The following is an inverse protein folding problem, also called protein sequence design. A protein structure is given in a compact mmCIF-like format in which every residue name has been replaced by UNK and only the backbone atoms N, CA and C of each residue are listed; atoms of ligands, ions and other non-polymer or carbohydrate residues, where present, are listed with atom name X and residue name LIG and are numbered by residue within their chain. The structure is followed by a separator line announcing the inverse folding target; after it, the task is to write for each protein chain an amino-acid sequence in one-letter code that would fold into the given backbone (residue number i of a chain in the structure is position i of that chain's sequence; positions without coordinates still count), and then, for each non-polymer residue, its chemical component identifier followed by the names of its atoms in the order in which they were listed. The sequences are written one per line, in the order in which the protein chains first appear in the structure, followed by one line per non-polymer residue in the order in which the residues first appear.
data_IF_745436030108
#
_entry.id   IF_745436030108
#
_cell.length_a   1.000
_cell.length_b   1.000
_cell.length_c   1.000
_cell.angle_alpha   90.00
_cell.angle_beta   90.00
_cell.angle_gamma   90.00
#
_symmetry.space_group_name_H-M   'P 1'
#
loop_
_entity.id
_entity.type
_entity.pdbx_description
1 polymer ?
#
# COMPACT_ATOMS: atom_id res chain seq x y z
N UNK A 1 9.91 8.62 -22.61
CA UNK A 1 10.17 7.40 -23.70
C UNK A 1 9.17 6.43 -22.85
N UNK A 2 7.92 5.84 -24.00
CA UNK A 2 7.42 4.87 -23.37
C UNK A 2 7.36 3.71 -23.97
N UNK A 3 7.75 2.84 -22.96
CA UNK A 3 8.41 1.89 -23.20
C UNK A 3 7.41 0.52 -23.17
N UNK A 4 7.04 -0.25 -23.73
CA UNK A 4 6.19 -1.73 -23.69
C UNK A 4 5.90 -2.21 -21.91
N UNK A 5 6.78 -2.08 -21.25
CA UNK A 5 6.44 -2.17 -19.75
C UNK A 5 5.87 -0.83 -19.05
N UNK A 6 5.00 -0.05 -19.57
CA UNK A 6 4.80 0.81 -19.19
C UNK A 6 3.37 0.78 -18.09
N UNK A 7 2.50 -0.08 -19.61
CA UNK A 7 1.47 -0.59 -18.88
C UNK A 7 1.80 -1.65 -17.81
N UNK A 8 2.72 -2.52 -17.45
CA UNK A 8 3.09 -3.88 -16.41
C UNK A 8 2.92 -2.87 -15.07
N UNK A 9 3.95 -1.74 -15.33
CA UNK A 9 4.48 -0.85 -14.34
C UNK A 9 3.36 -0.40 -13.67
N UNK A 10 2.38 0.18 -14.70
CA UNK A 10 1.18 0.92 -13.81
C UNK A 10 -0.27 0.07 -13.19
N UNK A 11 0.26 -1.31 -13.86
CA UNK A 11 -0.97 -2.10 -13.63
C UNK A 11 -0.53 -2.67 -12.26
N UNK A 12 0.44 -3.23 -12.27
CA UNK A 12 1.18 -3.20 -10.47
C UNK A 12 0.84 -2.04 -9.80
N UNK A 13 1.31 -0.91 -10.06
CA UNK A 13 1.44 0.10 -9.25
C UNK A 13 -0.40 0.58 -8.60
N UNK A 14 -1.29 -0.18 -9.48
CA UNK A 14 -2.97 -0.19 -9.48
C UNK A 14 -2.80 -0.72 -8.01
N UNK A 15 -2.56 -2.57 -8.52
CA UNK A 15 -2.63 -3.80 -7.75
C UNK A 15 -2.42 -3.01 -6.11
N UNK A 16 -1.03 -2.63 -6.04
CA UNK A 16 -0.02 -1.94 -4.92
C UNK A 16 -1.19 -1.05 -4.46
N UNK A 17 -1.56 -0.01 -4.80
CA UNK A 17 -2.71 1.11 -4.08
C UNK A 17 -4.03 0.41 -4.03
N UNK A 18 -4.58 -0.52 -4.41
CA UNK A 18 -5.97 -1.28 -3.78
C UNK A 18 -5.84 -1.74 -2.65
N UNK A 19 -4.41 -2.53 -2.52
CA UNK A 19 -3.73 -3.69 -1.29
C UNK A 19 -3.20 -2.37 0.00
N UNK A 20 -2.95 -1.60 -0.40
CA UNK A 20 -3.02 -0.52 0.46
C UNK A 20 -4.25 0.14 1.22
N UNK A 21 -5.08 0.26 0.50
CA UNK A 21 -6.20 0.94 0.60
C UNK A 21 -7.14 -0.31 1.44
N UNK A 22 -7.34 -1.60 0.98
CA UNK A 22 -7.59 -3.01 2.11
C UNK A 22 -6.72 -2.47 3.55
N UNK A 23 -5.88 -2.65 3.61
CA UNK A 23 -4.92 -2.18 4.73
C UNK A 23 -5.44 -1.07 5.25
N UNK A 24 -5.40 -0.31 5.22
CA UNK A 24 -6.00 0.75 5.42
C UNK A 24 -7.61 1.09 5.92
N UNK A 25 -8.31 0.49 5.19
CA UNK A 25 -9.52 -0.31 6.06
C UNK A 25 -9.77 -1.13 7.11
N UNK A 26 -8.97 -1.88 7.15
CA UNK A 26 -8.28 -2.84 8.34
C UNK A 26 -7.95 -1.94 9.43
N UNK A 27 -7.09 -1.17 8.91
CA UNK A 27 -6.79 -0.70 10.22
C UNK A 27 -7.64 0.70 11.21
N UNK A 28 -8.71 1.11 9.88
CA UNK A 28 -10.04 1.96 10.34
C UNK A 28 -10.95 1.05 11.12
N UNK A 29 -11.06 -0.39 10.86
CA UNK A 29 -12.37 -0.91 11.34
C UNK A 29 -11.47 -1.19 12.87
N UNK A 30 -10.02 -2.01 13.10
CA UNK A 30 -9.91 -2.08 14.34
C UNK A 30 -9.73 -1.06 14.99
N UNK A 31 -9.36 -0.01 14.83
CA UNK A 31 -9.56 1.41 15.65
C UNK A 31 -11.37 2.00 16.10
N UNK A 32 -11.95 1.43 14.88
CA UNK A 32 -13.25 1.47 15.54
C UNK A 32 -14.03 0.40 16.81
N UNK A 33 -13.11 -0.60 16.80
CA UNK A 33 -13.62 -1.80 17.41
C UNK A 33 -13.08 -1.59 18.96
N UNK A 34 -11.47 -0.91 18.77
CA UNK A 34 -11.21 -0.21 19.99
C UNK A 34 -12.07 1.07 20.53
N UNK A 35 -12.29 1.68 19.94
CA UNK A 35 -13.21 2.62 20.19
C UNK A 35 -14.64 2.48 21.00
N UNK A 36 -15.34 1.18 20.24
CA UNK A 36 -16.57 0.63 21.20
C UNK A 36 -15.98 -0.16 22.23
N UNK A 37 -14.59 -0.81 22.39
CA UNK A 37 -14.44 -1.37 23.47
C UNK A 37 -14.49 -0.27 24.87
N UNK A 38 -13.75 0.90 24.35
CA UNK A 38 -13.32 2.05 25.14
C UNK A 38 -15.03 2.56 25.99
N UNK A 39 -16.17 2.42 25.09
CA UNK A 39 -17.21 2.84 25.33
C UNK A 39 -17.85 1.94 26.16
N UNK A 40 -17.53 0.65 26.07
CA UNK A 40 -18.09 -0.51 26.93
C UNK A 40 -17.13 -0.43 28.38
N UNK A 41 -16.10 -0.13 28.76
CA UNK A 41 -15.24 -0.18 30.00
C UNK A 41 -16.22 1.15 30.39
N UNK A 42 -16.43 2.32 29.82
CA UNK A 42 -16.48 3.56 30.68
C UNK A 42 -18.28 3.01 31.28
N UNK A 43 -19.22 2.21 30.57
CA UNK A 43 -20.41 1.72 30.52
C UNK A 43 -20.11 0.89 31.90
N UNK A 44 -19.12 0.01 31.54
CA UNK A 44 -18.99 -1.16 32.65
C UNK A 44 -18.22 -0.52 34.38
N UNK A 45 -17.48 0.95 33.84
CA UNK A 45 -17.17 1.47 35.57
C UNK A 45 -18.15 2.23 35.97
N UNK A 46 -19.38 2.82 35.59
CA UNK A 46 -20.88 3.39 35.66
C UNK A 46 -21.68 2.13 36.14
N UNK A 47 -21.41 1.28 36.12
CA UNK A 47 -22.23 -0.17 36.92
C UNK A 47 -22.03 0.52 38.42
N UNK A 48 -23.30 0.59 38.94
CA UNK A 48 -23.54 0.84 40.50
C UNK A 48 -24.06 -0.58 40.79
N UNK A 49 -23.36 -1.05 42.35
CA UNK A 49 -24.20 -1.96 42.67
C UNK A 49 -25.38 -1.22 43.74
N UNK A 50 -26.58 -1.85 44.08
CA UNK A 50 -27.57 -1.25 45.03
C UNK A 50 -26.64 -1.81 46.17
N UNK A 51 -26.57 -0.82 46.94
CA UNK A 51 -26.31 -0.84 48.19
C UNK A 51 -27.45 -1.21 49.52
N UNK A 52 -28.86 -0.91 48.88
CA UNK A 52 -29.57 -1.88 49.27
C UNK A 52 -30.86 -2.07 48.78
N UNK A 53 -31.54 -2.55 48.51
CA UNK A 53 -32.77 -3.15 48.35
C UNK A 53 -33.01 -4.78 47.76
N UNK A 54 -33.99 -5.11 46.65
CA UNK A 54 -34.17 -6.39 46.40
C UNK A 54 -33.35 -7.34 46.04
N UNK A 55 -33.44 -8.43 45.96
CA UNK A 55 -32.27 -9.44 45.42
C UNK A 55 -32.19 -9.37 43.91
N UNK A 56 -33.45 -9.35 43.79
CA UNK A 56 -33.78 -9.18 42.23
C UNK A 56 -33.19 -8.22 41.12
N UNK A 57 -32.79 -7.00 42.06
CA UNK A 57 -32.22 -5.63 41.55
C UNK A 57 -30.41 -6.46 41.44
N UNK A 58 -30.03 -6.88 41.95
CA UNK A 58 -28.79 -7.43 42.60
C UNK A 58 -28.21 -8.01 41.33
N UNK A 59 -29.33 -9.52 40.88
CA UNK A 59 -29.44 -10.27 39.99
C UNK A 59 -29.52 -9.50 38.91
N UNK A 60 -29.71 -8.49 38.35
CA UNK A 60 -29.73 -7.90 37.15
C UNK A 60 -28.43 -7.20 37.20
N UNK A 61 -28.13 -6.46 38.13
CA UNK A 61 -26.94 -5.73 37.64
C UNK A 61 -25.78 -6.53 37.48
N UNK A 62 -25.89 -7.76 38.24
CA UNK A 62 -24.73 -8.73 37.67
C UNK A 62 -24.65 -9.47 36.45
N UNK A 63 -25.99 -9.62 35.77
CA UNK A 63 -26.38 -9.97 34.38
C UNK A 63 -25.91 -9.08 33.47
N UNK A 64 -26.58 -7.88 33.86
CA UNK A 64 -25.85 -6.65 33.14
C UNK A 64 -24.04 -6.18 32.68
N UNK A 65 -23.37 -6.44 34.42
CA UNK A 65 -22.28 -6.73 34.06
C UNK A 65 -21.36 -7.81 33.38
N UNK A 66 -22.06 -8.54 33.61
CA UNK A 66 -21.68 -10.12 32.20
C UNK A 66 -21.73 -10.13 31.33
N UNK A 67 -22.75 -9.38 30.49
CA UNK A 67 -22.96 -9.08 29.39
C UNK A 67 -22.21 -8.27 28.99
N UNK A 68 -21.90 -6.94 29.92
CA UNK A 68 -20.89 -5.97 28.99
C UNK A 68 -19.63 -6.46 29.12
N UNK A 69 -18.62 -7.29 29.79
CA UNK A 69 -17.84 -8.28 30.13
C UNK A 69 -17.63 -9.10 29.15
N UNK A 70 -18.88 -9.82 28.49
CA UNK A 70 -18.57 -10.62 27.20
C UNK A 70 -19.01 -10.26 26.29
N UNK A 71 -19.07 -8.75 25.96
CA UNK A 71 -19.30 -7.61 24.64
C UNK A 71 -18.19 -7.24 24.60
N UNK A 72 -17.30 -6.64 25.30
CA UNK A 72 -15.91 -6.35 25.46
C UNK A 72 -14.89 -7.50 25.19
N UNK A 73 -15.11 -8.93 25.54
CA UNK A 73 -14.59 -10.10 24.95
C UNK A 73 -14.63 -10.17 23.53
N UNK A 74 -15.58 -10.74 23.26
CA UNK A 74 -16.43 -10.17 21.65
C UNK A 74 -15.47 -9.22 20.36
N UNK A 75 -15.72 -8.30 21.02
CA UNK A 75 -14.54 -7.07 20.37
C UNK A 75 -13.54 -7.49 20.16
N UNK A 76 -12.89 -7.93 21.40
CA UNK A 76 -11.35 -8.06 21.62
C UNK A 76 -11.20 -9.14 20.55
N UNK A 77 -11.72 -10.67 20.33
CA UNK A 77 -11.52 -11.80 19.18
C UNK A 77 -11.68 -11.31 17.96
N UNK A 78 -12.63 -10.13 17.61
CA UNK A 78 -13.08 -9.83 16.42
C UNK A 78 -11.65 -9.07 16.34
N UNK A 79 -11.04 -8.51 16.91
CA UNK A 79 -9.51 -7.53 16.98
C UNK A 79 -8.51 -8.38 16.67
N UNK A 80 -8.39 -9.59 17.20
CA UNK A 80 -7.65 -10.55 17.39
C UNK A 80 -7.59 -11.00 15.76
N UNK A 81 -8.94 -11.55 15.40
CA UNK A 81 -8.71 -12.02 13.86
C UNK A 81 -8.91 -10.85 12.95
N UNK A 82 -9.05 -9.68 12.76
CA UNK A 82 -8.54 -8.41 12.39
C UNK A 82 -7.05 -7.84 12.36
N UNK A 83 -6.36 -8.13 13.36
CA UNK A 83 -4.94 -8.29 13.61
C UNK A 83 -4.01 -9.33 12.41
N UNK A 84 -4.81 -10.55 12.54
CA UNK A 84 -4.37 -11.76 11.31
C UNK A 84 -4.50 -11.41 10.24
N UNK A 85 -5.63 -10.80 9.99
CA UNK A 85 -6.09 -10.30 8.19
C UNK A 85 -4.64 -9.39 7.98
N UNK A 86 -4.78 -8.45 8.86
CA UNK A 86 -3.75 -7.46 8.61
C UNK A 86 -2.29 -7.60 8.41
N UNK A 87 -2.10 -8.51 8.88
CA UNK A 87 -0.58 -9.38 8.91
C UNK A 87 -0.60 -9.91 7.70
N UNK A 88 -1.77 -10.69 6.83
CA UNK A 88 -1.80 -11.71 5.77
C UNK A 88 -1.78 -10.66 4.90
N UNK A 89 -2.38 -9.19 4.65
CA UNK A 89 -2.73 -8.24 3.94
C UNK A 89 -1.28 -7.67 3.85
N UNK A 90 -0.50 -7.28 4.73
CA UNK A 90 0.36 -6.75 4.68
C UNK A 90 2.03 -7.59 4.05
N UNK A 91 1.68 -9.28 4.12
CA UNK A 91 2.59 -10.06 3.22
C UNK A 91 2.16 -10.03 1.99
N UNK A 92 0.80 -10.08 1.66
CA UNK A 92 0.20 -9.62 0.32
C UNK A 92 0.79 -8.19 -0.50
N UNK A 93 0.80 -7.44 0.39
CA UNK A 93 1.54 -6.17 -0.21
C UNK A 93 2.79 -6.20 -0.61
N UNK A 94 3.77 -6.82 0.15
CA UNK A 94 5.23 -7.51 0.36
C UNK A 94 5.58 -7.73 -1.16
N UNK A 95 4.30 -8.97 -1.46
CA UNK A 95 5.15 -10.04 -2.43
C UNK A 95 4.79 -8.51 -3.84
N UNK A 96 3.59 -7.98 -4.15
CA UNK A 96 2.94 -7.50 -5.19
C UNK A 96 4.18 -5.94 -4.70
N UNK A 97 5.12 -5.80 -3.99
CA UNK A 97 5.66 -4.46 -4.23
C UNK A 97 7.25 -4.88 -4.56
N UNK A 98 7.50 -6.52 -4.45
CA UNK A 98 8.46 -6.81 -5.04
C UNK A 98 8.54 -7.14 -6.09
N UNK A 99 6.99 -7.74 -7.16
CA UNK A 99 6.51 -7.64 -8.25
C UNK A 99 6.95 -6.39 -9.05
N UNK A 100 6.44 -4.77 -8.13
CA UNK A 100 6.53 -3.65 -9.14
C UNK A 100 7.98 -3.27 -9.42
N UNK A 101 8.50 -3.35 -7.98
CA UNK A 101 10.00 -3.12 -8.44
C UNK A 101 10.55 -3.82 -9.35
N UNK A 102 10.50 -5.09 -9.74
CA UNK A 102 11.18 -6.02 -10.74
C UNK A 102 10.71 -5.47 -11.98
N UNK A 103 9.54 -5.14 -12.52
CA UNK A 103 8.93 -4.47 -13.49
C UNK A 103 9.65 -3.15 -13.82
N UNK A 104 9.57 -2.29 -12.79
CA UNK A 104 9.90 -1.33 -12.97
C UNK A 104 12.11 -0.71 -13.09
N UNK A 105 12.34 -2.40 -12.45
CA UNK A 105 14.52 -2.11 -12.88
C UNK A 105 14.06 -2.47 -14.09
N UNK A 106 13.06 -3.53 -15.05
CA UNK A 106 12.96 -3.98 -16.32
C UNK A 106 13.15 -2.66 -17.31
N UNK A 107 11.93 -1.94 -16.88
CA UNK A 107 11.61 -0.85 -17.62
C UNK A 107 12.69 0.11 -17.37
N UNK A 108 13.36 -0.22 -16.42
CA UNK A 108 14.52 1.54 -16.63
C UNK A 108 15.31 0.66 -17.35
N UNK A 109 16.31 -0.22 -17.32
CA UNK A 109 17.09 -1.08 -18.09
C UNK A 109 17.02 -0.72 -19.79
N UNK A 110 15.48 -1.13 -20.12
CA UNK A 110 15.30 -0.95 -21.53
C UNK A 110 14.96 0.69 -21.76
N UNK A 111 14.76 1.21 -20.91
CA UNK A 111 15.05 3.11 -21.90
C UNK A 111 16.63 2.97 -21.17
N UNK A 112 17.45 2.79 -20.55
CA UNK A 112 18.71 2.98 -20.84
C UNK A 112 19.21 2.25 -22.20
N UNK A 113 18.82 1.01 -22.68
CA UNK A 113 19.25 0.35 -23.94
C UNK A 113 18.55 1.65 -25.18
N UNK A 114 17.50 2.13 -25.13
CA UNK A 114 16.73 2.89 -26.27
C UNK A 114 17.66 4.44 -26.11
N UNK A 115 18.36 5.23 -24.79
CA UNK A 115 19.07 5.80 -24.87
C UNK A 115 20.21 5.91 -25.35
N UNK A 116 21.03 4.64 -24.87
CA UNK A 116 22.16 4.36 -25.25
C UNK A 116 22.29 4.13 -27.06
N UNK A 117 21.68 3.64 -27.88
CA UNK A 117 21.03 3.57 -28.94
C UNK A 117 20.95 4.71 -29.96
N UNK A 118 19.98 5.57 -29.18
CA UNK A 118 19.93 6.88 -30.20
C UNK A 118 20.89 7.12 -30.09
N UNK A 119 22.19 7.50 -28.66
CA UNK A 119 23.13 8.06 -28.81
C UNK A 119 24.11 7.37 -29.88
N UNK A 120 24.43 6.37 -29.84
CA UNK A 120 25.14 5.90 -30.81
C UNK A 120 24.87 6.01 -32.30
N UNK A 121 23.60 6.20 -32.55
CA UNK A 121 23.14 6.18 -33.53
C UNK A 121 23.13 8.43 -34.15
N UNK A 122 23.10 8.89 -33.27
CA UNK A 122 23.43 10.24 -33.44
C UNK A 122 25.07 10.44 -33.43
N UNK A 123 26.26 9.09 -32.73
CA UNK A 123 27.15 9.76 -32.85
C UNK A 123 28.01 9.24 -34.53
N UNK A 124 27.12 8.55 -34.90
CA UNK A 124 27.25 8.08 -36.01
C UNK A 124 27.11 8.60 -37.39
N UNK A 125 25.92 9.37 -37.43
CA UNK A 125 25.04 10.66 -37.75
C UNK A 125 26.21 11.84 -37.94
N UNK A 126 26.78 12.12 -37.12
CA UNK A 126 27.25 13.48 -36.71
C UNK A 126 28.71 12.55 -37.66
N UNK A 127 29.50 11.67 -36.90
CA UNK A 127 30.68 11.45 -38.06
C UNK A 127 30.33 11.35 -39.72
N UNK A 128 28.90 11.11 -39.87
CA UNK A 128 28.89 11.26 -41.81
C UNK A 128 28.53 12.29 -41.90
N UNK A 129 28.07 12.95 -40.78
CA UNK A 129 28.00 14.75 -41.29
C UNK A 129 29.52 14.95 -42.10
N UNK A 130 30.10 14.91 -40.44
CA UNK A 130 31.71 15.44 -40.81
C UNK A 130 32.77 15.32 -42.07
N UNK A 131 32.07 13.86 -42.32
CA UNK A 131 33.22 13.36 -43.52
C UNK A 131 32.20 13.78 -45.05
N UNK A 132 31.19 14.02 -44.67
CA UNK A 132 30.20 14.61 -45.66
C UNK A 132 30.97 15.94 -46.21
N UNK A 133 31.04 17.01 -45.05
CA UNK A 133 31.28 18.40 -44.84
C UNK A 133 33.13 18.46 -45.50
N UNK A 134 33.32 17.67 -45.09
CA UNK A 134 35.35 17.22 -45.43
C UNK A 134 35.59 17.00 -46.66
N UNK A 135 34.46 16.18 -47.48
CA UNK A 135 34.33 15.75 -48.57
C UNK A 135 33.99 16.47 -49.75
N UNK A 136 33.18 17.41 -49.14
CA UNK A 136 32.76 18.68 -49.88
C UNK A 136 34.13 19.80 -50.44
N UNK A 137 33.70 19.47 -52.26
CA UNK A 137 34.87 20.25 -52.85
C UNK A 137 34.67 21.82 -52.93
N UNK A 138 33.75 22.48 -52.22
CA UNK A 138 33.41 23.76 -52.32
C UNK A 138 34.69 24.14 -50.90
N UNK A 139 35.02 23.90 -49.63
CA UNK A 139 36.09 24.13 -49.22
C UNK A 139 37.70 23.96 -49.64
N UNK A 140 37.85 22.77 -50.76
CA UNK A 140 39.15 22.70 -51.35
C UNK A 140 39.64 23.70 -52.19
N UNK A 141 39.03 24.56 -52.91
CA UNK A 141 39.05 25.71 -53.81
C UNK A 141 39.50 27.49 -52.74
N UNK A 142 39.12 27.18 -51.58
CA UNK A 142 39.61 28.33 -50.61
C UNK A 142 40.92 27.90 -49.84
N UNK A 143 41.59 26.83 -50.16
CA UNK A 143 42.89 27.04 -49.54
C UNK A 143 44.23 26.91 -50.64
#
# INVERSE_FOLDING_TARGET
MKTPFDALVLAQKKRLEAKELEILRTNNQIAAQYAKIDELQIALSQVIYPKEGDFSLFLKTNAQKKSLINDIDTHRTHISTLKAELKSLQEQRRIIYIEYEKYKHIQEREKEKIISELKRAESKNLDEIALLLYNNPIQKEMI
#
